data_IF_570308187675
#
_entry.id   IF_570308187675
#
_cell.length_a   1.000
_cell.length_b   1.000
_cell.length_c   1.000
_cell.angle_alpha   90.00
_cell.angle_beta   90.00
_cell.angle_gamma   90.00
#
_symmetry.space_group_name_H-M   'P 1'
#
loop_
_entity.id
_entity.type
_entity.pdbx_description
1 polymer ?
#
# COMPACT_ATOMS: atom_id res chain seq x y z
N UNK A 1 3.90 3.61 -7.39
CA UNK A 1 4.27 2.27 -6.91
C UNK A 1 4.33 0.80 -7.42
N UNK A 2 5.70 0.08 -7.92
CA UNK A 2 5.54 -1.40 -7.93
C UNK A 2 6.81 -1.87 -8.60
N UNK A 3 7.32 -2.97 -8.65
CA UNK A 3 8.77 -3.38 -8.93
C UNK A 3 9.07 -5.23 -10.10
N UNK A 4 10.08 -5.56 -9.98
CA UNK A 4 10.38 -6.75 -10.82
C UNK A 4 10.96 -7.57 -9.59
N UNK A 5 11.24 -8.64 -10.13
CA UNK A 5 12.02 -9.84 -8.65
C UNK A 5 13.35 -10.34 -9.26
N UNK A 6 14.18 -11.00 -8.64
CA UNK A 6 14.27 -12.53 -8.76
C UNK A 6 15.73 -12.45 -7.34
N UNK A 7 15.30 -14.05 -6.81
CA UNK A 7 16.17 -15.09 -6.27
C UNK A 7 17.46 -14.28 -4.68
N UNK A 8 16.85 -15.58 -3.49
CA UNK A 8 17.44 -15.62 -2.22
C UNK A 8 18.91 -15.81 -1.79
N UNK A 9 19.44 -16.15 -0.50
CA UNK A 9 19.36 -17.16 -0.07
C UNK A 9 19.51 -16.11 1.95
N UNK A 10 19.40 -17.47 2.68
CA UNK A 10 18.98 -17.72 4.15
C UNK A 10 19.47 -17.37 5.05
N UNK A 11 19.61 -16.88 6.43
CA UNK A 11 19.82 -17.77 7.53
C UNK A 11 19.11 -17.34 9.07
N UNK A 12 18.81 -17.93 9.63
CA UNK A 12 17.79 -17.98 11.12
C UNK A 12 18.85 -16.86 12.63
N UNK A 13 18.08 -16.67 13.26
CA UNK A 13 17.40 -16.96 14.93
C UNK A 13 18.74 -17.34 16.03
N UNK A 14 18.08 -16.30 17.03
CA UNK A 14 18.39 -16.62 18.60
C UNK A 14 19.91 -16.61 18.99
N UNK A 15 19.79 -16.80 20.42
CA UNK A 15 20.05 -15.62 21.57
C UNK A 15 20.56 -15.80 22.86
N UNK A 16 20.96 -14.77 24.01
CA UNK A 16 21.52 -14.50 24.48
C UNK A 16 21.99 -15.71 26.11
N UNK A 17 22.87 -14.86 26.58
CA UNK A 17 23.28 -15.23 27.96
C UNK A 17 23.56 -13.66 28.89
N UNK A 18 23.38 -14.22 30.07
CA UNK A 18 23.02 -13.90 31.45
C UNK A 18 25.01 -13.61 32.02
N UNK A 19 24.85 -12.22 32.98
CA UNK A 19 25.44 -12.20 34.33
C UNK A 19 24.93 -10.86 34.83
N UNK A 20 24.78 -11.19 35.99
CA UNK A 20 24.81 -9.99 37.20
C UNK A 20 25.67 -9.53 37.85
N UNK A 21 25.95 -8.20 38.16
CA UNK A 21 26.58 -7.41 38.86
C UNK A 21 25.80 -6.29 39.79
N UNK A 22 26.42 -6.34 41.01
CA UNK A 22 25.34 -5.08 42.26
C UNK A 22 25.56 -4.15 42.12
N UNK A 23 25.32 -2.79 41.64
CA UNK A 23 26.09 -1.83 42.39
C UNK A 23 25.03 -0.65 41.52
N UNK A 24 24.47 -0.30 42.90
CA UNK A 24 24.01 1.77 42.87
C UNK A 24 23.03 1.71 42.28
N UNK A 25 21.73 2.19 42.96
CA UNK A 25 20.18 2.21 42.15
C UNK A 25 20.89 4.06 42.14
N UNK A 26 20.99 4.35 41.12
CA UNK A 26 21.11 5.73 40.41
C UNK A 26 19.41 5.78 39.71
N UNK A 27 18.76 6.30 40.14
CA UNK A 27 17.23 6.24 39.20
C UNK A 27 17.60 7.07 37.85
N UNK A 28 18.36 6.18 37.13
CA UNK A 28 18.35 7.09 35.78
C UNK A 28 17.26 6.99 35.45
N UNK A 29 16.47 7.91 34.83
CA UNK A 29 15.08 8.03 34.05
C UNK A 29 15.33 7.84 32.92
N UNK A 30 15.78 7.11 32.37
CA UNK A 30 15.94 6.46 31.00
C UNK A 30 14.36 7.32 30.16
N UNK A 31 14.03 8.00 29.86
CA UNK A 31 13.47 8.68 28.50
C UNK A 31 14.16 7.76 27.54
N UNK A 32 13.39 6.71 27.20
CA UNK A 32 13.37 6.11 26.30
C UNK A 32 12.37 6.93 25.28
N UNK A 33 13.46 8.02 25.00
CA UNK A 33 12.73 8.57 23.29
C UNK A 33 12.35 7.58 22.36
N UNK A 34 11.34 6.80 22.38
CA UNK A 34 11.05 5.95 21.46
C UNK A 34 10.99 6.86 20.41
N UNK A 35 12.37 6.67 19.45
CA UNK A 35 12.69 7.41 18.39
C UNK A 35 12.31 6.21 17.43
N UNK A 36 10.97 6.40 16.63
CA UNK A 36 10.27 5.83 15.48
C UNK A 36 11.33 6.17 14.44
N UNK A 37 12.23 4.72 14.11
CA UNK A 37 12.61 5.08 12.38
C UNK A 37 11.72 5.24 11.92
N UNK A 38 12.09 6.46 11.20
CA UNK A 38 10.99 6.86 10.09
C UNK A 38 11.10 5.89 8.96
N UNK A 39 9.86 5.70 8.39
CA UNK A 39 9.75 4.55 7.41
C UNK A 39 10.62 4.89 6.28
N UNK A 40 10.74 6.56 6.02
CA UNK A 40 11.45 6.93 4.75
C UNK A 40 11.68 8.19 5.08
N UNK A 41 12.49 8.79 4.34
CA UNK A 41 13.06 10.36 4.29
C UNK A 41 11.85 11.16 4.59
N UNK A 42 11.50 12.23 5.49
CA UNK A 42 10.11 13.33 5.53
C UNK A 42 10.38 14.72 4.67
N UNK A 43 11.21 14.47 3.90
CA UNK A 43 11.55 15.81 2.92
C UNK A 43 10.83 15.34 1.40
N UNK A 44 9.97 15.31 1.04
CA UNK A 44 8.80 15.23 0.23
C UNK A 44 7.21 15.33 0.24
N UNK A 45 6.95 15.57 1.87
CA UNK A 45 5.42 15.75 2.05
C UNK A 45 4.74 14.43 1.95
N UNK A 46 5.25 13.19 1.98
CA UNK A 46 4.70 12.23 2.44
C UNK A 46 5.31 11.96 4.12
N UNK A 47 4.30 12.02 4.61
CA UNK A 47 4.66 11.41 6.53
C UNK A 47 4.33 9.62 6.55
N UNK A 48 5.10 8.71 7.96
CA UNK A 48 4.36 7.57 8.15
C UNK A 48 3.15 7.19 8.31
N UNK A 49 2.40 8.03 8.63
CA UNK A 49 0.84 8.06 8.79
C UNK A 49 0.45 7.43 7.63
N UNK A 50 0.70 8.68 5.84
CA UNK A 50 0.50 8.45 4.81
C UNK A 50 0.74 7.63 4.39
N UNK A 51 1.96 7.16 4.45
CA UNK A 51 2.72 5.76 4.30
C UNK A 51 2.06 4.25 4.52
N UNK A 52 1.86 4.43 5.86
CA UNK A 52 1.56 3.31 6.55
C UNK A 52 -0.12 2.65 5.68
N UNK A 53 -0.88 4.25 5.73
CA UNK A 53 -2.04 3.97 5.94
C UNK A 53 -2.45 3.86 4.19
N UNK A 54 -1.44 3.82 3.41
CA UNK A 54 -1.70 3.49 1.97
C UNK A 54 -1.01 1.72 2.13
N UNK A 55 0.20 1.18 2.33
CA UNK A 55 0.24 -0.15 2.67
C UNK A 55 -0.85 -0.73 3.41
N UNK A 56 -1.46 -0.36 4.31
CA UNK A 56 -2.15 -1.14 5.06
C UNK A 56 -3.81 -1.67 4.38
N UNK A 57 -4.13 -0.15 3.18
CA UNK A 57 -5.12 0.18 2.31
C UNK A 57 -4.81 -1.16 1.43
N UNK A 58 -4.01 -1.47 0.86
CA UNK A 58 -3.30 -2.19 -0.22
C UNK A 58 -3.60 -3.64 0.38
N UNK A 59 -3.20 -3.92 1.20
CA UNK A 59 -2.97 -5.45 2.41
C UNK A 59 -3.94 -5.45 2.06
N UNK A 60 -5.27 -4.71 2.98
CA UNK A 60 -6.67 -4.97 3.52
C UNK A 60 -7.10 -5.55 2.00
N UNK A 61 -7.26 -5.28 1.07
CA UNK A 61 -7.58 -5.45 -0.58
C UNK A 61 -7.15 -6.68 -1.04
N UNK A 62 -5.38 -6.63 -1.02
CA UNK A 62 -5.02 -8.25 -1.25
C UNK A 62 -5.83 -9.46 -0.64
N UNK A 63 -5.73 -8.86 1.57
CA UNK A 63 -6.33 -9.85 1.69
C UNK A 63 -8.18 -10.52 1.39
N UNK A 64 -8.78 -9.07 1.48
CA UNK A 64 -9.94 -9.94 0.65
C UNK A 64 -9.95 -10.34 -0.28
N UNK A 65 -9.20 -10.00 -1.16
CA UNK A 65 -9.61 -10.95 -2.85
C UNK A 65 -8.82 -12.20 -2.50
N UNK A 66 -7.67 -12.46 -1.15
CA UNK A 66 -7.27 -14.00 -1.70
C UNK A 66 -8.34 -15.04 -0.39
N UNK A 67 -8.91 -14.31 0.47
CA UNK A 67 -10.12 -14.84 0.75
C UNK A 67 -11.14 -15.19 -0.16
N UNK A 68 -11.13 -14.72 -1.16
CA UNK A 68 -12.27 -14.87 -2.13
C UNK A 68 -13.78 -14.18 -1.65
N UNK A 69 -13.00 -13.12 -1.00
CA UNK A 69 -14.43 -12.30 -0.47
C UNK A 69 -15.22 -11.02 -0.89
N UNK A 70 -13.97 -10.30 -2.27
CA UNK A 70 -14.06 -9.31 -3.07
C UNK A 70 -15.29 -9.80 -4.71
N UNK A 71 -16.41 -8.92 -4.10
CA UNK A 71 -17.60 -8.60 -5.08
C UNK A 71 -16.77 -8.81 -6.63
N UNK A 72 -17.10 -9.66 -7.62
CA UNK A 72 -16.91 -9.32 -8.39
C UNK A 72 -18.22 -8.77 -9.42
N UNK A 73 -17.86 -7.84 -10.08
CA UNK A 73 -18.61 -6.81 -11.33
C UNK A 73 -19.21 -8.08 -12.41
N UNK A 74 -18.85 -9.42 -12.57
CA UNK A 74 -19.25 -10.37 -13.80
C UNK A 74 -20.39 -11.14 -13.28
N UNK A 75 -20.49 -11.18 -11.71
CA UNK A 75 -21.22 -11.76 -10.65
C UNK A 75 -20.10 -12.70 -9.72
N UNK A 76 -20.89 -13.21 -8.54
CA UNK A 76 -20.04 -14.02 -7.35
C UNK A 76 -18.92 -13.27 -6.91
N UNK A 77 -17.94 -13.66 -6.42
CA UNK A 77 -16.54 -13.13 -5.96
C UNK A 77 -15.20 -13.39 -6.52
N UNK A 78 -14.21 -12.23 -6.40
CA UNK A 78 -12.61 -12.63 -7.44
C UNK A 78 -12.27 -14.33 -6.43
N UNK A 79 -11.93 -15.17 -7.47
CA UNK A 79 -11.52 -16.06 -6.84
C UNK A 79 -10.22 -16.29 -5.90
N UNK A 80 -10.41 -17.40 -4.85
CA UNK A 80 -8.88 -17.21 -3.90
C UNK A 80 -7.73 -17.39 -4.45
N UNK A 81 -6.99 -16.54 -3.88
CA UNK A 81 -5.31 -16.42 -4.49
C UNK A 81 -4.74 -17.31 -3.13
N UNK A 82 -4.13 -18.56 -3.74
CA UNK A 82 -3.65 -19.06 -3.11
C UNK A 82 -1.83 -18.63 -2.39
N UNK A 83 -1.65 -17.60 -2.96
CA UNK A 83 -0.37 -17.33 -2.70
C UNK A 83 -0.03 -15.87 -3.14
N UNK A 84 -0.77 -14.66 -2.27
CA UNK A 84 -1.01 -13.60 -2.21
C UNK A 84 0.31 -13.40 -1.49
N UNK A 85 1.02 -12.20 -1.88
CA UNK A 85 2.14 -11.49 -1.32
C UNK A 85 1.75 -10.24 -0.52
N UNK A 86 2.64 -10.23 0.61
CA UNK A 86 1.97 -8.88 1.93
C UNK A 86 2.66 -7.85 0.88
N UNK A 87 2.00 -7.10 0.57
CA UNK A 87 3.23 -5.64 0.18
C UNK A 87 3.99 -4.79 1.18
N UNK A 88 5.10 -4.81 0.99
CA UNK A 88 6.00 -3.88 1.90
C UNK A 88 5.92 -2.16 1.34
N UNK A 89 6.29 -1.54 1.96
CA UNK A 89 6.69 0.10 1.23
C UNK A 89 7.74 0.24 1.53
N UNK A 90 8.25 1.14 -0.42
CA UNK A 90 9.46 0.94 -0.37
C UNK A 90 9.79 2.40 -0.59
N UNK A 91 11.06 2.83 -0.08
CA UNK A 91 11.37 4.32 -0.40
C UNK A 91 12.06 4.99 -1.33
N UNK A 92 12.42 3.55 -2.51
CA UNK A 92 12.79 4.19 -3.88
C UNK A 92 11.86 4.13 -4.73
N UNK A 93 10.90 3.55 -4.10
CA UNK A 93 9.46 4.00 -5.32
C UNK A 93 8.53 5.26 -5.16
N UNK A 94 8.65 5.58 -3.78
CA UNK A 94 8.28 6.65 -3.11
C UNK A 94 8.87 7.93 -3.91
N UNK A 95 10.52 7.95 -3.86
CA UNK A 95 11.44 8.55 -4.11
C UNK A 95 10.61 9.20 -6.02
N UNK A 96 10.76 8.28 -6.67
CA UNK A 96 10.25 7.98 -8.03
C UNK A 96 9.35 8.99 -8.31
N UNK A 97 7.88 7.95 -7.63
CA UNK A 97 6.82 8.88 -7.91
C UNK A 97 6.41 9.97 -7.18
N UNK A 98 6.88 10.38 -6.67
CA UNK A 98 7.16 11.90 -5.58
C UNK A 98 7.86 12.99 -6.64
N UNK A 99 9.03 12.73 -7.62
CA UNK A 99 9.74 13.07 -8.26
C UNK A 99 8.70 13.73 -9.91
N UNK A 100 8.10 12.40 -9.74
CA UNK A 100 7.15 12.46 -10.90
C UNK A 100 6.45 13.75 -10.99
N UNK A 101 5.82 12.87 -9.67
CA UNK A 101 3.89 13.84 -9.14
C UNK A 101 4.18 15.19 -9.00
N UNK A 102 5.63 15.97 -8.94
CA UNK A 102 5.39 17.18 -8.56
C UNK A 102 5.29 17.65 -9.87
N UNK A 103 5.47 16.98 -11.21
CA UNK A 103 5.75 17.38 -12.17
C UNK A 103 3.89 18.26 -12.56
N UNK A 104 2.94 17.92 -11.76
CA UNK A 104 1.65 17.90 -11.94
C UNK A 104 1.09 17.67 -13.00
N UNK A 105 1.48 16.65 -13.93
CA UNK A 105 0.99 16.33 -14.84
C UNK A 105 0.08 14.45 -14.81
N UNK A 106 -1.15 15.03 -15.39
CA UNK A 106 -2.02 13.78 -15.22
C UNK A 106 -1.86 12.82 -16.36
N UNK A 107 -0.34 12.06 -16.84
CA UNK A 107 -0.39 10.81 -17.60
C UNK A 107 0.86 10.34 -17.06
N UNK A 108 1.05 8.99 -17.44
CA UNK A 108 2.10 8.19 -17.33
C UNK A 108 2.73 8.40 -17.83
N UNK A 109 4.28 8.75 -17.00
CA UNK A 109 5.45 8.38 -17.45
C UNK A 109 5.77 6.92 -17.88
N UNK A 110 7.10 6.86 -18.88
CA UNK A 110 7.18 6.05 -19.26
C UNK A 110 7.89 4.95 -18.28
N UNK A 111 7.85 4.16 -19.15
CA UNK A 111 8.25 2.32 -17.97
C UNK A 111 9.49 3.12 -17.79
N UNK A 112 10.21 3.26 -18.61
CA UNK A 112 11.73 3.18 -18.00
C UNK A 112 11.85 4.14 -17.09
N UNK A 113 11.62 5.38 -17.11
CA UNK A 113 11.74 6.32 -16.21
C UNK A 113 10.91 6.32 -14.88
N UNK A 114 10.26 4.70 -15.19
CA UNK A 114 9.69 4.58 -13.88
C UNK A 114 10.96 3.38 -12.92
N UNK A 115 12.32 2.90 -13.99
CA UNK A 115 12.17 1.55 -13.19
C UNK A 115 11.96 0.65 -13.41
N UNK A 116 10.89 0.39 -15.06
CA UNK A 116 10.23 -0.60 -14.85
C UNK A 116 9.05 -1.29 -13.89
N UNK A 117 8.53 -0.18 -12.89
CA UNK A 117 7.81 -0.16 -12.34
C UNK A 117 6.39 0.23 -12.50
N UNK A 118 5.00 -0.36 -12.53
CA UNK A 118 3.71 -0.10 -12.80
C UNK A 118 3.39 1.11 -11.83
N UNK A 119 2.15 1.47 -12.26
CA UNK A 119 1.69 2.95 -11.98
C UNK A 119 0.25 3.04 -11.50
N UNK A 120 -0.52 3.72 -10.77
CA UNK A 120 -1.88 4.05 -10.53
C UNK A 120 -1.51 5.59 -10.42
N UNK A 121 -2.38 5.91 -10.95
CA UNK A 121 -2.82 7.87 -11.22
C UNK A 121 -4.24 7.64 -10.62
N UNK A 122 -4.16 8.83 -9.67
CA UNK A 122 -5.21 9.34 -9.26
C UNK A 122 -5.49 11.09 -8.93
N UNK A 123 -6.51 11.55 -9.64
CA UNK A 123 -6.31 13.25 -9.16
C UNK A 123 -7.81 13.17 -8.60
N UNK A 124 -7.93 14.46 -7.77
CA UNK A 124 -8.83 15.31 -7.18
C UNK A 124 -8.94 16.46 -7.45
N UNK A 125 -10.31 16.94 -7.93
CA UNK A 125 -10.38 18.82 -8.21
C UNK A 125 -10.57 19.84 -6.46
N UNK A 126 -10.06 18.60 -5.39
CA UNK A 126 -9.79 19.38 -3.97
C UNK A 126 -8.32 19.45 -3.87
N UNK A 127 -8.14 20.62 -4.27
CA UNK A 127 -6.77 21.87 -4.02
C UNK A 127 -5.98 21.62 -2.27
N UNK A 128 -4.82 21.41 -2.40
CA UNK A 128 -4.13 21.51 -0.80
C UNK A 128 -4.67 20.84 0.56
N UNK A 129 -5.17 19.68 0.09
CA UNK A 129 -5.47 18.73 0.90
C UNK A 129 -4.45 18.49 1.65
N UNK A 130 -4.57 18.49 3.14
CA UNK A 130 -3.47 18.01 4.04
C UNK A 130 -3.50 16.39 4.24
N UNK A 131 -2.50 15.85 4.21
CA UNK A 131 -2.06 14.42 4.01
C UNK A 131 -1.99 13.47 4.82
N UNK A 132 -1.27 14.04 5.80
CA UNK A 132 -1.08 14.10 7.31
C UNK A 132 -2.27 13.80 8.20
N UNK A 133 -2.90 14.51 8.27
CA UNK A 133 -4.55 14.90 8.75
C UNK A 133 -5.67 13.90 8.66
N UNK A 134 -5.38 13.82 7.46
CA UNK A 134 -6.36 12.71 6.95
C UNK A 134 -5.95 11.33 6.87
N UNK A 135 -4.44 11.09 6.95
CA UNK A 135 -4.13 10.13 7.16
C UNK A 135 -4.61 8.76 8.41
N UNK A 136 -4.07 10.16 9.42
CA UNK A 136 -3.68 9.90 10.75
C UNK A 136 -5.45 9.69 11.10
N UNK A 137 -6.29 10.71 10.59
CA UNK A 137 -8.06 10.29 11.00
C UNK A 137 -8.30 9.03 10.01
N UNK A 138 -7.98 8.34 9.26
CA UNK A 138 -8.43 6.91 8.75
C UNK A 138 -7.93 5.78 9.43
N UNK A 139 -6.38 6.01 10.54
CA UNK A 139 -6.24 5.22 11.32
C UNK A 139 -7.11 5.27 12.60
N UNK A 140 -7.79 6.06 13.12
CA UNK A 140 -8.51 6.49 13.96
C UNK A 140 -9.89 5.56 13.95
N UNK A 141 -10.46 5.63 12.37
CA UNK A 141 -11.64 5.15 11.71
C UNK A 141 -11.15 3.42 11.28
N UNK A 142 -11.07 2.76 12.78
CA UNK A 142 -11.10 1.19 12.12
C UNK A 142 -12.68 0.72 11.85
N UNK A 143 -12.93 0.79 10.59
CA UNK A 143 -13.97 0.63 10.29
C UNK A 143 -13.49 0.77 8.95
N UNK A 144 -14.02 -0.88 8.09
CA UNK A 144 -14.35 -1.13 6.48
C UNK A 144 -15.56 -1.05 6.72
N UNK A 145 -16.48 -0.14 6.86
CA UNK A 145 -17.85 -0.30 6.59
C UNK A 145 -18.65 1.10 5.89
N UNK A 146 -19.69 0.50 4.99
CA UNK A 146 -20.49 1.19 4.48
C UNK A 146 -21.86 2.04 4.92
N UNK A 147 -21.67 3.31 4.41
CA UNK A 147 -22.86 4.35 5.00
C UNK A 147 -22.45 5.60 4.39
N UNK A 148 -23.18 6.51 3.95
CA UNK A 148 -22.73 7.59 3.10
C UNK A 148 -22.80 8.84 4.10
N UNK A 149 -22.34 8.58 5.55
CA UNK A 149 -21.98 9.99 6.53
C UNK A 149 -21.04 9.85 6.38
N UNK A 150 -19.53 9.92 5.72
CA UNK A 150 -18.33 10.33 6.26
C UNK A 150 -18.07 11.02 5.03
N UNK A 151 -18.59 11.78 4.18
CA UNK A 151 -18.40 12.37 3.05
C UNK A 151 -17.49 13.73 2.64
N UNK A 152 -17.03 14.30 3.83
CA UNK A 152 -15.66 15.12 3.88
C UNK A 152 -14.37 15.02 4.48
N UNK A 153 -14.42 13.89 4.94
CA UNK A 153 -12.99 13.55 6.02
C UNK A 153 -11.77 12.41 5.14
N UNK A 154 -12.53 12.15 4.07
CA UNK A 154 -11.16 10.67 3.50
C UNK A 154 -11.27 10.97 2.14
N UNK A 155 -10.57 11.93 1.21
CA UNK A 155 -10.34 12.01 -0.08
C UNK A 155 -9.12 11.15 0.06
N UNK A 156 -8.05 10.75 0.58
CA UNK A 156 -6.65 10.11 0.52
C UNK A 156 -6.43 9.14 -0.18
N UNK A 157 -7.36 8.35 0.30
CA UNK A 157 -7.29 6.64 0.04
C UNK A 157 -8.72 6.58 -0.86
N UNK A 158 -9.17 7.46 -1.55
CA UNK A 158 -10.16 7.40 -2.04
C UNK A 158 -9.76 6.85 -3.62
N UNK A 159 -8.45 6.96 -4.07
CA UNK A 159 -7.25 6.40 -5.11
C UNK A 159 -7.00 4.70 -4.67
N UNK A 160 -6.98 4.41 -3.51
CA UNK A 160 -6.87 3.53 -3.59
C UNK A 160 -8.40 2.53 -3.78
N UNK A 161 -9.47 2.69 -2.88
CA UNK A 161 -10.64 2.53 -2.97
C UNK A 161 -11.04 2.61 -4.63
N UNK A 162 -11.12 4.12 -5.37
CA UNK A 162 -11.68 3.74 -7.06
C UNK A 162 -11.00 2.48 -7.85
N UNK A 163 -9.06 2.73 -7.53
CA UNK A 163 -8.48 1.30 -8.26
C UNK A 163 -8.95 0.48 -7.76
N UNK A 164 -9.62 -0.09 -6.92
CA UNK A 164 -9.97 -1.57 -6.80
C UNK A 164 -11.62 -1.33 -6.89
N UNK A 165 -12.35 -0.78 -6.76
CA UNK A 165 -13.75 -0.94 -7.00
C UNK A 165 -13.82 -1.01 -8.86
N UNK A 166 -12.82 -1.17 -9.33
CA UNK A 166 -13.06 -1.17 -11.08
C UNK A 166 -13.41 -2.95 -10.68
N UNK A 167 -12.93 -3.80 -10.03
CA UNK A 167 -13.82 -5.28 -9.60
C UNK A 167 -15.05 -5.17 -9.61
N UNK A 168 -15.63 -4.55 -9.09
CA UNK A 168 -16.91 -4.59 -8.77
C UNK A 168 -17.70 -3.75 -9.65
N UNK A 169 -17.25 -3.05 -10.70
CA UNK A 169 -17.62 -1.97 -11.59
C UNK A 169 -17.65 -2.87 -12.88
N UNK A 170 -16.77 -3.31 -13.48
CA UNK A 170 -16.51 -3.85 -14.50
C UNK A 170 -16.00 -5.52 -14.57
N UNK A 171 -15.51 -5.37 -13.19
CA UNK A 171 -15.23 -7.38 -13.15
C UNK A 171 -14.17 -8.37 -13.81
N UNK A 172 -13.87 -9.24 -13.75
CA UNK A 172 -12.50 -9.71 -14.09
C UNK A 172 -13.25 -11.54 -14.18
N UNK A 173 -12.65 -12.37 -15.07
CA UNK A 173 -12.75 -13.40 -15.69
C UNK A 173 -12.29 -14.59 -14.27
N UNK A 174 -12.98 -15.42 -14.19
CA UNK A 174 -12.75 -16.47 -12.94
C UNK A 174 -11.38 -16.71 -13.05
N UNK A 175 -10.95 -17.14 -14.29
CA UNK A 175 -9.69 -17.83 -14.41
C UNK A 175 -8.57 -16.70 -14.77
N UNK A 176 -8.67 -15.69 -13.62
CA UNK A 176 -7.95 -14.61 -13.34
C UNK A 176 -6.84 -13.81 -14.67
N UNK A 177 -7.24 -14.33 -16.15
CA UNK A 177 -6.32 -14.12 -17.12
C UNK A 177 -6.35 -12.80 -17.96
N UNK A 178 -5.07 -12.19 -17.17
CA UNK A 178 -5.42 -10.56 -18.11
C UNK A 178 -4.96 -10.41 -19.41
N UNK A 179 -6.23 -11.03 -19.78
CA UNK A 179 -6.36 -10.80 -21.78
C UNK A 179 -6.47 -8.97 -22.38
N UNK A 180 -6.28 -8.71 -23.73
CA UNK A 180 -6.17 -7.43 -23.90
C UNK A 180 -7.32 -7.13 -23.69
N UNK A 181 -8.55 -7.92 -23.95
CA UNK A 181 -10.37 -7.78 -23.87
C UNK A 181 -10.23 -7.45 -22.35
N UNK A 182 -9.89 -8.27 -21.36
CA UNK A 182 -10.18 -7.82 -20.10
C UNK A 182 -9.43 -6.70 -19.78
N UNK A 183 -8.49 -6.16 -19.93
CA UNK A 183 -7.32 -4.67 -19.83
C UNK A 183 -8.57 -3.68 -20.49
N UNK A 184 -9.10 -4.07 -21.56
CA UNK A 184 -9.77 -2.57 -22.41
C UNK A 184 -11.20 -2.24 -21.55
N UNK A 185 -11.55 -3.45 -20.40
CA UNK A 185 -12.89 -3.44 -19.55
C UNK A 185 -12.49 -2.19 -18.49
N UNK A 186 -11.00 -1.98 -18.38
CA UNK A 186 -10.72 -0.51 -17.20
C UNK A 186 -10.21 -1.38 -15.73
N UNK A 187 -9.92 -2.18 -15.99
CA UNK A 187 -9.61 -3.47 -14.91
C UNK A 187 -7.91 -2.92 -14.51
N UNK A 188 -7.09 -2.06 -15.07
CA UNK A 188 -6.09 -1.96 -15.09
C UNK A 188 -5.55 -1.72 -13.21
N UNK A 189 -5.76 -0.22 -12.86
CA UNK A 189 -5.72 -0.22 -11.55
C UNK A 189 -5.59 -1.29 -10.44
N UNK A 190 -7.16 -2.30 -10.51
CA UNK A 190 -7.61 -3.13 -9.65
C UNK A 190 -6.67 -3.94 -9.82
N UNK A 191 -6.17 -4.83 -10.93
CA UNK A 191 -5.33 -5.61 -11.15
C UNK A 191 -3.66 -5.37 -10.81
N UNK A 192 -3.54 -4.07 -10.84
CA UNK A 192 -2.23 -3.64 -10.46
C UNK A 192 -2.38 -3.80 -8.90
N UNK A 193 -3.04 -3.34 -8.34
CA UNK A 193 -3.68 -3.49 -6.64
C UNK A 193 -3.31 -4.69 -5.92
N UNK A 194 -3.97 -5.92 -6.70
CA UNK A 194 -3.89 -7.23 -6.49
C UNK A 194 -3.01 -7.86 -6.65
N UNK A 195 -1.85 -7.48 -7.74
CA UNK A 195 -0.96 -8.13 -8.65
C UNK A 195 -0.48 -9.04 -7.67
N UNK A 196 -0.05 -10.20 -7.42
CA UNK A 196 0.66 -11.55 -7.38
C UNK A 196 1.67 -11.04 -6.52
N UNK A 197 2.57 -10.24 -7.92
CA UNK A 197 4.15 -10.23 -7.25
C UNK A 197 4.62 -8.84 -7.40
N UNK A 198 3.75 -8.42 -6.40
CA UNK A 198 4.77 -7.35 -5.72
C UNK A 198 5.41 -7.39 -4.39
N UNK A 199 6.32 -6.81 -4.55
CA UNK A 199 7.38 -6.83 -3.39
C UNK A 199 6.67 -7.02 -2.07
N UNK A 200 6.96 -8.45 -1.48
CA UNK A 200 6.59 -9.11 -0.34
C UNK A 200 8.15 -9.87 0.00
N UNK A 201 9.11 -9.34 0.62
CA UNK A 201 9.95 -10.76 1.13
C UNK A 201 9.76 -11.97 0.84
N UNK A 202 10.27 -12.77 0.14
CA UNK A 202 11.25 -13.64 0.10
C UNK A 202 12.52 -13.33 0.90
N UNK A 203 12.83 -13.27 2.11
CA UNK A 203 13.99 -12.96 2.27
C UNK A 203 13.33 -13.21 4.02
#
# INVERSE_FOLDING_TARGET
LVYKGVWLHSRHAHPLRSMFSLATVSFLVLLSTTGHASMCPDNNGMSDEVRQAFLDKHNAYRTLVAKGEAQNGIGGNAPKAARMLKMKYDCAIEENTMNFAKKCVFAHNSYADRNYWGQNLYMSSVLKQNKTVAAAEVRKSKICSNSGEKLFLLFLFKSVDLWFDELKQHGVPDDNVMTMAVFNRGVGHYTQVIWRSVKGDDS
#
